data_IF_842300308804
#
_entry.id   IF_842300308804
#
_cell.length_a   1.000
_cell.length_b   1.000
_cell.length_c   1.000
_cell.angle_alpha   90.00
_cell.angle_beta   90.00
_cell.angle_gamma   90.00
#
_symmetry.space_group_name_H-M   'P 1'
#
loop_
_entity.id
_entity.type
_entity.pdbx_description
1 polymer ?
#
# COMPACT_ATOMS: atom_id res chain seq x y z
N UNK A 1 -35.55 -27.66 54.52
CA UNK A 1 -33.97 -28.01 54.01
C UNK A 1 -34.04 -27.11 52.94
N UNK A 2 -33.39 -25.78 53.38
CA UNK A 2 -33.31 -24.08 52.46
C UNK A 2 -32.31 -24.93 52.03
N UNK A 3 -31.82 -24.71 50.79
CA UNK A 3 -30.40 -24.43 50.09
C UNK A 3 -29.36 -23.48 50.31
N UNK A 4 -28.94 -22.75 51.44
CA UNK A 4 -28.09 -21.85 51.11
C UNK A 4 -27.33 -21.75 49.76
N UNK A 5 -27.04 -21.26 49.16
CA UNK A 5 -26.33 -20.63 48.07
C UNK A 5 -25.01 -20.31 48.47
N UNK A 6 -23.75 -20.99 48.11
CA UNK A 6 -22.53 -20.75 48.85
C UNK A 6 -21.97 -19.39 47.60
N UNK A 7 -22.21 -18.36 48.73
CA UNK A 7 -22.20 -17.18 47.61
C UNK A 7 -20.52 -16.92 47.83
N UNK A 8 -19.98 -17.66 47.63
CA UNK A 8 -18.26 -17.71 48.39
C UNK A 8 -17.06 -18.08 47.16
N UNK A 9 -17.63 -18.67 46.51
CA UNK A 9 -16.98 -19.65 45.45
C UNK A 9 -16.92 -18.73 44.34
N UNK A 10 -15.68 -18.33 43.93
CA UNK A 10 -14.86 -17.72 42.78
C UNK A 10 -16.08 -18.11 41.50
N UNK A 11 -16.21 -19.24 41.16
CA UNK A 11 -17.53 -19.82 40.37
C UNK A 11 -18.43 -19.09 40.47
N UNK A 12 -19.11 -18.64 41.47
CA UNK A 12 -20.52 -17.76 41.69
C UNK A 12 -20.31 -16.52 41.13
N UNK A 13 -19.24 -15.84 41.56
CA UNK A 13 -18.60 -14.89 40.88
C UNK A 13 -18.37 -14.31 39.67
N UNK A 14 -17.79 -15.75 38.99
CA UNK A 14 -18.10 -15.80 37.33
C UNK A 14 -19.15 -15.63 36.75
N UNK A 15 -19.62 -16.59 36.86
CA UNK A 15 -21.37 -16.26 36.43
C UNK A 15 -21.93 -15.36 36.60
N UNK A 16 -22.18 -14.58 37.58
CA UNK A 16 -22.88 -13.15 37.95
C UNK A 16 -22.24 -12.30 37.16
N UNK A 17 -20.90 -12.07 37.05
CA UNK A 17 -20.32 -11.13 36.06
C UNK A 17 -20.79 -11.79 34.15
N UNK A 18 -20.48 -12.57 34.38
CA UNK A 18 -20.49 -13.46 32.83
C UNK A 18 -21.57 -13.25 32.10
N UNK A 19 -22.99 -13.60 32.92
CA UNK A 19 -24.20 -14.02 31.74
C UNK A 19 -24.55 -12.74 31.65
N UNK A 20 -24.85 -11.68 32.52
CA UNK A 20 -25.48 -10.33 32.41
C UNK A 20 -24.80 -9.07 31.82
N UNK A 21 -22.90 -9.65 31.59
CA UNK A 21 -22.01 -8.97 31.00
C UNK A 21 -22.38 -9.71 29.74
N UNK A 22 -22.17 -11.20 29.31
CA UNK A 22 -22.29 -11.71 28.25
C UNK A 22 -23.69 -10.85 27.40
N UNK A 23 -24.69 -11.01 27.93
CA UNK A 23 -26.27 -10.65 27.14
C UNK A 23 -25.71 -9.33 26.59
N UNK A 24 -25.48 -8.51 27.61
CA UNK A 24 -25.33 -6.93 27.13
C UNK A 24 -23.95 -6.76 26.01
N UNK A 25 -22.62 -7.61 26.01
CA UNK A 25 -21.87 -7.80 25.26
C UNK A 25 -22.37 -8.25 24.14
N UNK A 26 -23.23 -9.14 23.78
CA UNK A 26 -24.21 -9.87 23.04
C UNK A 26 -24.61 -9.00 22.29
N UNK A 27 -26.03 -8.33 22.92
CA UNK A 27 -27.35 -7.36 22.26
C UNK A 27 -26.25 -6.07 21.59
N UNK A 28 -24.74 -5.39 22.43
CA UNK A 28 -23.91 -4.52 22.08
C UNK A 28 -23.41 -4.67 21.22
N UNK A 29 -22.50 -5.67 20.78
CA UNK A 29 -21.53 -6.21 19.68
C UNK A 29 -22.56 -6.65 18.52
N UNK A 30 -23.85 -7.30 18.73
CA UNK A 30 -24.73 -7.24 17.12
C UNK A 30 -25.29 -6.25 17.24
N UNK A 31 -25.74 -5.02 17.93
CA UNK A 31 -26.06 -4.06 16.99
C UNK A 31 -25.19 -3.00 16.51
N UNK A 32 -23.80 -2.72 17.32
CA UNK A 32 -22.80 -2.07 16.89
C UNK A 32 -22.44 -3.19 15.48
N UNK A 33 -22.48 -4.89 15.27
CA UNK A 33 -21.82 -4.96 14.39
C UNK A 33 -22.70 -4.92 12.63
N UNK A 34 -24.01 -4.93 13.01
CA UNK A 34 -25.42 -4.34 12.29
C UNK A 34 -24.59 -3.57 11.56
N UNK A 35 -25.08 -2.14 12.37
CA UNK A 35 -24.78 -0.62 12.13
C UNK A 35 -23.23 -0.71 11.54
N UNK A 36 -21.85 -1.27 12.12
CA UNK A 36 -20.77 -1.35 11.21
C UNK A 36 -20.58 -2.20 10.20
N UNK A 37 -21.26 -2.75 9.71
CA UNK A 37 -21.29 -3.56 8.43
C UNK A 37 -22.00 -2.43 7.64
N UNK A 38 -23.38 -2.21 8.22
CA UNK A 38 -24.28 -1.16 6.97
C UNK A 38 -23.01 -0.23 6.72
N UNK A 39 -22.03 0.94 7.41
CA UNK A 39 -21.69 1.47 7.14
C UNK A 39 -20.20 1.10 6.19
N UNK A 40 -19.72 -0.26 6.67
CA UNK A 40 -19.26 -0.66 5.89
C UNK A 40 -19.12 -1.14 4.67
N UNK A 41 -20.44 -1.49 4.14
CA UNK A 41 -20.97 -1.28 2.85
C UNK A 41 -21.21 0.24 2.35
N UNK A 42 -21.53 0.74 2.76
CA UNK A 42 -22.20 2.32 2.57
C UNK A 42 -20.71 2.54 1.78
N UNK A 43 -19.83 2.49 2.67
CA UNK A 43 -18.23 3.20 2.57
C UNK A 43 -17.54 2.71 1.50
N UNK A 44 -17.72 1.00 1.25
CA UNK A 44 -17.06 0.26 0.41
C UNK A 44 -18.13 0.41 -1.15
N UNK A 45 -19.10 0.84 -1.15
CA UNK A 45 -20.15 1.28 -2.57
C UNK A 45 -19.34 2.88 -2.67
N UNK A 46 -18.87 3.69 -1.83
CA UNK A 46 -18.61 4.88 -2.20
C UNK A 46 -17.34 4.85 -2.26
N UNK A 47 -16.40 4.09 -2.01
CA UNK A 47 -15.01 3.95 -2.90
C UNK A 47 -14.69 3.40 -3.82
N UNK A 48 -15.74 2.83 -4.60
CA UNK A 48 -15.45 2.09 -5.91
C UNK A 48 -16.33 3.01 -6.91
N UNK A 49 -17.02 3.85 -6.60
CA UNK A 49 -17.45 5.31 -7.74
C UNK A 49 -16.51 6.08 -7.69
N UNK A 50 -15.56 6.37 -6.68
CA UNK A 50 -14.26 7.27 -6.83
C UNK A 50 -13.18 7.16 -7.89
N UNK A 51 -13.32 5.96 -8.26
CA UNK A 51 -11.81 5.47 -9.41
C UNK A 51 -12.29 5.93 -11.02
N UNK A 52 -13.20 7.05 -11.06
CA UNK A 52 -13.22 6.92 -12.72
C UNK A 52 -12.30 8.63 -12.78
N UNK A 53 -11.00 7.72 -12.75
CA UNK A 53 -9.01 8.24 -13.13
C UNK A 53 -8.90 7.85 -14.09
N UNK A 54 -9.25 7.27 -14.90
CA UNK A 54 -8.63 6.52 -16.05
C UNK A 54 -8.29 7.95 -17.04
N UNK A 55 -7.98 8.78 -17.23
CA UNK A 55 -7.71 9.67 -18.20
C UNK A 55 -6.20 10.10 -17.76
N UNK A 56 -5.60 10.52 -16.34
CA UNK A 56 -4.34 10.52 -16.03
C UNK A 56 -3.53 9.29 -16.09
N UNK A 57 -2.16 9.85 -17.07
CA UNK A 57 -1.18 9.07 -17.11
C UNK A 57 0.04 9.08 -16.15
N UNK A 58 0.18 10.10 -15.74
CA UNK A 58 1.07 10.11 -15.21
C UNK A 58 0.69 11.04 -13.71
N UNK A 59 0.81 10.95 -12.61
CA UNK A 59 -0.19 11.25 -11.30
C UNK A 59 1.25 11.05 -10.49
N UNK A 60 1.57 11.75 -9.30
CA UNK A 60 2.23 12.11 -8.21
C UNK A 60 1.45 11.99 -6.99
N UNK A 61 1.82 11.17 -6.48
CA UNK A 61 1.24 11.00 -4.43
C UNK A 61 2.38 11.47 -3.77
N UNK A 62 2.17 12.40 -3.06
CA UNK A 62 2.87 13.36 -2.19
C UNK A 62 2.23 13.02 -0.39
N UNK A 63 2.91 13.11 0.38
CA UNK A 63 2.77 13.42 1.49
C UNK A 63 4.12 13.26 2.58
N UNK A 64 3.72 13.72 3.84
CA UNK A 64 4.24 13.88 4.60
C UNK A 64 4.96 11.98 5.17
N UNK A 65 5.61 11.57 6.18
CA UNK A 65 5.94 10.41 6.66
C UNK A 65 4.94 9.88 7.34
N UNK A 66 4.55 8.35 7.29
CA UNK A 66 2.92 8.36 8.15
C UNK A 66 1.57 8.85 7.51
N UNK A 67 1.76 9.35 6.38
CA UNK A 67 -0.08 9.88 6.18
C UNK A 67 -0.70 9.08 5.38
N UNK A 68 0.49 8.01 4.82
CA UNK A 68 -0.69 6.57 4.08
C UNK A 68 -0.23 7.16 2.00
N UNK A 69 1.05 7.95 1.79
CA UNK A 69 1.15 8.30 0.33
C UNK A 69 1.43 6.68 -0.31
N UNK A 70 2.30 5.97 0.22
CA UNK A 70 2.79 4.40 -0.41
C UNK A 70 1.13 4.08 -0.76
N UNK A 71 0.39 3.87 0.67
CA UNK A 71 -0.44 2.59 0.19
C UNK A 71 -1.41 3.31 -0.38
N UNK A 72 -1.84 4.66 0.04
CA UNK A 72 -2.78 5.31 -1.01
C UNK A 72 -2.26 4.84 -3.01
N UNK A 73 -1.02 5.19 -2.82
CA UNK A 73 -0.64 4.42 -4.39
C UNK A 73 -0.55 3.23 -4.61
N UNK A 74 -0.61 2.10 -3.75
CA UNK A 74 -0.65 0.51 -3.94
C UNK A 74 -1.98 0.50 -4.94
N UNK A 75 -2.84 1.14 -3.56
CA UNK A 75 -4.16 0.82 -3.99
C UNK A 75 -4.77 1.23 -5.27
N UNK A 76 -4.28 2.77 -5.53
CA UNK A 76 -4.81 3.31 -6.76
C UNK A 76 -4.24 2.26 -7.41
N UNK A 77 -2.59 1.61 -7.84
CA UNK A 77 -2.34 1.47 -8.90
C UNK A 77 -2.80 -0.27 -9.37
N UNK A 78 -3.10 -0.77 -8.11
CA UNK A 78 -4.26 -2.05 -8.13
C UNK A 78 -5.47 -1.23 -8.74
N UNK A 79 -6.00 -0.69 -8.58
CA UNK A 79 -7.34 -0.20 -9.30
C UNK A 79 -7.32 -0.22 -10.97
N UNK A 80 -6.69 0.46 -11.25
CA UNK A 80 -6.04 1.04 -12.26
C UNK A 80 -5.20 0.07 -13.26
N UNK A 81 -4.72 -1.05 -12.62
CA UNK A 81 -4.31 -1.94 -13.59
C UNK A 81 -5.30 -3.20 -13.79
N UNK A 82 -6.43 -3.33 -13.11
CA UNK A 82 -7.43 -4.14 -13.07
C UNK A 82 -8.89 -3.47 -13.96
N UNK A 83 -8.68 -1.95 -14.33
CA UNK A 83 -9.60 -2.01 -15.55
C UNK A 83 -8.51 -1.81 -16.54
N UNK A 84 -7.57 -1.43 -16.56
CA UNK A 84 -6.87 -1.80 -17.55
C UNK A 84 -6.45 -2.97 -18.31
N UNK A 85 -6.32 -4.10 -17.25
CA UNK A 85 -6.39 -5.51 -17.80
C UNK A 85 -7.69 -5.53 -18.52
N UNK A 86 -8.87 -5.76 -17.71
CA UNK A 86 -10.31 -5.41 -18.29
C UNK A 86 -10.66 -4.94 -19.98
N UNK A 87 -10.21 -3.86 -19.80
CA UNK A 87 -10.65 -3.24 -20.98
C UNK A 87 -9.45 -3.70 -22.15
N UNK A 88 -8.04 -4.19 -21.89
CA UNK A 88 -7.32 -4.92 -22.96
C UNK A 88 -7.91 -6.17 -23.19
N UNK A 89 -8.02 -6.82 -22.34
CA UNK A 89 -9.05 -8.21 -22.88
C UNK A 89 -10.16 -8.35 -23.50
N UNK A 90 -11.04 -7.73 -23.35
CA UNK A 90 -11.92 -6.80 -23.90
C UNK A 90 -12.28 -6.61 -25.55
N UNK A 91 -10.84 -5.94 -25.57
CA UNK A 91 -10.42 -5.21 -26.91
C UNK A 91 -9.99 -6.25 -27.67
N UNK A 92 -8.94 -7.08 -27.21
CA UNK A 92 -8.34 -7.95 -27.15
C UNK A 92 -9.65 -9.12 -28.17
N UNK A 93 -10.63 -9.02 -27.65
CA UNK A 93 -11.61 -10.66 -27.85
C UNK A 93 -12.15 -9.83 -29.13
N UNK A 94 -12.64 -8.56 -29.33
CA UNK A 94 -13.52 -7.78 -29.74
C UNK A 94 -12.28 -7.83 -31.51
N UNK A 95 -11.45 -7.15 -31.37
CA UNK A 95 -10.63 -7.32 -32.63
C UNK A 95 -10.32 -8.70 -33.05
N UNK A 96 -9.86 -9.69 -32.07
CA UNK A 96 -9.57 -11.06 -32.42
C UNK A 96 -11.02 -11.66 -33.28
N UNK A 97 -12.21 -10.89 -32.76
CA UNK A 97 -13.77 -11.55 -33.65
C UNK A 97 -13.28 -11.07 -35.05
N UNK A 98 -12.68 -9.81 -35.06
CA UNK A 98 -13.08 -9.00 -36.02
C UNK A 98 -11.70 -8.94 -37.33
N UNK A 99 -10.82 -10.14 -36.69
CA UNK A 99 -9.82 -10.23 -37.46
C UNK A 99 -9.18 -9.66 -38.92
N UNK A 100 -9.76 -10.45 -39.88
CA UNK A 100 -10.44 -10.15 -40.86
C UNK A 100 -9.75 -8.39 -41.24
N UNK A 101 -11.07 -7.49 -40.63
CA UNK A 101 -11.45 -5.93 -40.98
C UNK A 101 -9.96 -5.26 -40.49
N UNK A 102 -9.39 -6.02 -38.68
CA UNK A 102 -8.34 -5.70 -38.62
C UNK A 102 -7.08 -5.51 -38.79
N UNK A 103 -6.79 -6.47 -39.75
CA UNK A 103 -5.44 -7.15 -40.81
C UNK A 103 -5.57 -6.26 -41.59
N UNK A 104 -6.63 -5.65 -42.01
CA UNK A 104 -7.10 -4.34 -43.49
C UNK A 104 -6.27 -3.32 -43.12
N UNK A 105 -6.77 -2.72 -41.81
CA UNK A 105 -6.10 -1.33 -41.69
C UNK A 105 -5.01 -1.75 -40.94
N UNK A 106 -3.61 -0.58 -40.70
CA UNK A 106 -2.54 -0.46 -40.77
C UNK A 106 -2.42 -0.39 -39.05
N UNK A 107 -3.22 0.81 -38.59
CA UNK A 107 -3.36 1.48 -37.44
C UNK A 107 -3.88 0.11 -36.38
N UNK A 108 -4.91 -0.78 -36.69
CA UNK A 108 -6.08 -1.27 -35.94
C UNK A 108 -4.90 -2.93 -35.91
N UNK A 109 -4.22 -3.26 -36.80
CA UNK A 109 -3.50 -4.36 -37.42
C UNK A 109 -2.43 -3.84 -36.15
N UNK A 110 -1.23 -3.16 -35.96
CA UNK A 110 -0.25 -2.71 -35.11
C UNK A 110 -0.98 -3.18 -33.41
N UNK A 111 -1.88 -2.29 -33.19
CA UNK A 111 -2.34 -2.32 -31.47
C UNK A 111 -3.03 -3.30 -31.61
N UNK A 112 -3.36 -4.53 -32.58
CA UNK A 112 -3.65 -5.71 -32.17
C UNK A 112 -2.49 -6.51 -32.06
N UNK A 113 -1.48 -6.33 -32.55
CA UNK A 113 -0.16 -6.91 -32.19
C UNK A 113 0.66 -6.68 -31.12
N UNK A 114 0.45 -5.62 -30.71
CA UNK A 114 0.64 -5.19 -28.98
C UNK A 114 -0.47 -5.90 -27.83
N UNK A 115 -1.78 -5.92 -28.33
CA UNK A 115 -2.66 -6.58 -27.54
C UNK A 115 -2.08 -8.27 -27.54
N UNK A 116 -1.58 -9.09 -28.39
CA UNK A 116 -1.11 -10.38 -28.38
C UNK A 116 -0.24 -10.86 -27.78
N UNK A 117 1.02 -9.81 -27.93
CA UNK A 117 2.06 -9.16 -27.06
C UNK A 117 1.92 -9.28 -25.67
N UNK A 118 0.68 -8.33 -25.16
CA UNK A 118 0.74 -8.05 -23.50
C UNK A 118 -0.25 -9.46 -22.90
N UNK A 119 -1.35 -10.20 -23.63
CA UNK A 119 -2.20 -11.48 -23.86
C UNK A 119 -1.20 -12.50 -23.58
N UNK A 120 0.02 -13.09 -24.85
CA UNK A 120 1.02 -14.05 -24.32
C UNK A 120 2.37 -13.91 -23.26
N UNK A 121 2.19 -12.16 -23.06
CA UNK A 121 2.97 -12.09 -21.13
C UNK A 121 2.51 -12.57 -20.39
N UNK A 122 1.19 -12.36 -20.28
CA UNK A 122 1.03 -12.26 -19.07
C UNK A 122 0.31 -13.86 -18.88
N UNK A 123 -0.17 -14.45 -19.65
CA UNK A 123 -0.33 -15.78 -19.70
C UNK A 123 0.80 -16.68 -19.47
N UNK A 124 2.37 -16.20 -19.81
CA UNK A 124 3.42 -16.98 -19.84
C UNK A 124 3.42 -16.63 -18.37
N UNK A 125 2.99 -15.71 -17.33
CA UNK A 125 3.34 -15.16 -15.80
C UNK A 125 1.99 -15.31 -14.73
N UNK A 126 1.47 -16.36 -15.11
CA UNK A 126 0.05 -16.65 -14.63
C UNK A 126 0.22 -16.37 -12.84
N UNK A 127 1.67 -16.53 -12.22
CA UNK A 127 1.80 -16.49 -10.55
C UNK A 127 1.76 -14.43 -10.51
N UNK A 128 1.91 -13.87 -11.45
CA UNK A 128 1.90 -12.64 -11.74
C UNK A 128 0.66 -11.76 -11.48
N UNK A 129 0.36 -10.58 -10.95
CA UNK A 129 -0.66 -10.10 -11.07
C UNK A 129 -0.77 -9.22 -12.27
N UNK A 130 -1.78 -9.05 -13.06
CA UNK A 130 -1.61 -8.28 -14.43
C UNK A 130 -1.57 -6.69 -14.31
N UNK A 131 -0.85 -6.68 -15.48
CA UNK A 131 -0.52 -5.19 -15.93
C UNK A 131 0.01 -4.19 -15.03
N UNK A 132 0.50 -4.76 -13.53
CA UNK A 132 1.03 -3.94 -12.62
C UNK A 132 2.38 -4.07 -12.77
N UNK A 133 3.71 -3.14 -12.44
CA UNK A 133 4.94 -2.99 -12.08
C UNK A 133 4.89 -2.15 -10.95
N UNK A 134 6.07 -2.54 -10.29
CA UNK A 134 6.03 -1.69 -9.11
C UNK A 134 8.12 -1.75 -8.20
N UNK A 135 8.02 -0.76 -7.98
CA UNK A 135 9.68 -0.83 -7.30
C UNK A 135 9.40 -1.10 -5.88
N UNK A 136 8.88 -1.65 -5.57
CA UNK A 136 8.89 -1.95 -3.78
C UNK A 136 7.61 -3.80 -4.30
N UNK A 137 8.26 -4.47 -3.82
CA UNK A 137 7.88 -5.75 -3.62
C UNK A 137 6.10 -5.72 -2.75
N UNK A 138 4.83 -5.65 -3.87
CA UNK A 138 3.67 -6.64 -3.26
C UNK A 138 3.19 -7.27 -3.93
N UNK A 139 2.48 -8.18 -3.20
CA UNK A 139 1.65 -9.19 -3.66
C UNK A 139 -0.27 -8.68 -3.48
N UNK A 140 -1.10 -9.48 -4.74
CA UNK A 140 -2.42 -8.71 -4.58
C UNK A 140 -2.71 -10.35 -4.37
N UNK A 141 -3.89 -10.77 -3.60
CA UNK A 141 -4.30 -11.84 -3.99
C UNK A 141 -3.59 -13.15 -3.91
N UNK A 142 -2.56 -12.74 -3.62
CA UNK A 142 -1.36 -14.10 -3.34
C UNK A 142 -0.59 -14.11 -4.83
N UNK A 143 -0.43 -13.49 -5.54
CA UNK A 143 -0.07 -13.17 -7.22
C UNK A 143 1.19 -12.11 -6.71
N UNK A 144 2.28 -12.18 -7.34
CA UNK A 144 3.11 -10.96 -7.22
C UNK A 144 3.34 -10.05 -8.12
N UNK A 145 3.40 -8.79 -7.75
CA UNK A 145 3.60 -7.89 -8.62
C UNK A 145 4.67 -7.79 -9.50
N UNK A 146 5.03 -7.82 -10.94
CA UNK A 146 6.24 -7.27 -11.27
C UNK A 146 7.47 -6.33 -11.25
N UNK A 147 8.81 -6.70 -10.99
CA UNK A 147 9.70 -5.56 -10.67
C UNK A 147 9.57 -4.39 -11.51
N UNK A 148 9.83 -3.45 -11.27
CA UNK A 148 9.94 -2.15 -11.68
C UNK A 148 11.56 -1.65 -11.80
N UNK A 149 11.94 -1.24 -12.66
CA UNK A 149 13.26 -0.82 -12.37
C UNK A 149 13.54 0.64 -13.66
N UNK A 150 14.51 1.22 -12.79
CA UNK A 150 14.91 2.31 -13.90
C UNK A 150 15.17 2.30 -15.33
N UNK A 151 15.88 1.24 -15.69
CA UNK A 151 15.59 0.46 -17.16
C UNK A 151 14.60 0.72 -17.69
N UNK A 152 12.97 0.38 -17.12
CA UNK A 152 11.79 0.49 -18.52
C UNK A 152 11.60 1.55 -18.62
N UNK A 153 12.75 2.81 -17.09
CA UNK A 153 11.84 4.51 -18.20
C UNK A 153 12.99 4.78 -19.24
N UNK A 154 14.35 4.38 -19.00
CA UNK A 154 15.03 4.54 -19.90
C UNK A 154 15.35 3.73 -21.30
N UNK A 155 13.91 2.85 -21.71
CA UNK A 155 13.75 2.49 -22.20
C UNK A 155 14.80 0.96 -23.10
N UNK A 156 15.65 0.68 -21.86
CA UNK A 156 16.23 -0.27 -22.34
C UNK A 156 15.52 -1.84 -21.73
N UNK A 157 14.56 -1.61 -21.18
CA UNK A 157 13.74 -2.83 -20.90
C UNK A 157 12.08 -2.28 -21.64
N UNK A 158 11.57 -2.99 -22.06
CA UNK A 158 10.37 -2.61 -22.73
C UNK A 158 9.41 -3.27 -21.67
N UNK A 159 8.24 -2.58 -21.75
CA UNK A 159 6.98 -2.82 -20.84
C UNK A 159 5.93 -3.31 -21.19
N UNK A 160 5.23 -4.50 -21.19
CA UNK A 160 3.88 -4.56 -22.09
C UNK A 160 2.88 -3.40 -22.23
N UNK A 161 1.99 -3.79 -23.56
CA UNK A 161 1.34 -2.45 -23.61
C UNK A 161 -0.08 -2.19 -22.31
N UNK A 162 -0.15 -0.93 -22.13
CA UNK A 162 -0.94 -0.66 -21.10
C UNK A 162 -0.73 -0.96 -19.17
N UNK A 163 0.68 -1.40 -19.83
CA UNK A 163 1.65 -1.66 -18.56
C UNK A 163 0.88 0.43 -16.79
N UNK A 164 0.98 -0.78 -16.14
CA UNK A 164 0.67 0.24 -14.66
C UNK A 164 2.20 0.57 -13.80
N UNK A 165 2.60 1.46 -13.56
CA UNK A 165 4.34 1.59 -13.50
C UNK A 165 4.20 2.19 -11.77
N UNK A 166 4.13 1.87 -10.40
CA UNK A 166 4.57 2.36 -9.64
C UNK A 166 6.01 2.41 -9.07
N UNK A 167 5.89 3.54 -9.02
CA UNK A 167 7.71 4.32 -8.46
C UNK A 167 7.39 4.54 -6.81
N UNK A 168 7.25 3.64 -5.87
CA UNK A 168 7.71 4.12 -4.55
C UNK A 168 8.95 4.52 -4.05
N UNK A 169 8.92 5.78 -3.53
CA UNK A 169 10.81 6.37 -3.51
C UNK A 169 11.09 7.33 -4.18
N UNK A 170 10.31 7.17 -5.03
CA UNK A 170 10.88 8.09 -6.53
C UNK A 170 11.93 8.75 -6.72
N UNK A 171 12.31 9.15 -5.56
CA UNK A 171 13.72 10.16 -5.66
C UNK A 171 14.93 9.34 -5.73
N UNK A 172 14.78 7.98 -5.30
CA UNK A 172 15.76 7.00 -5.11
C UNK A 172 16.20 6.96 -6.74
N UNK A 173 15.44 6.47 -7.62
CA UNK A 173 15.92 6.64 -9.17
C UNK A 173 15.82 8.15 -9.73
N UNK A 174 15.14 9.30 -9.19
CA UNK A 174 14.68 10.40 -10.38
C UNK A 174 14.78 11.26 -9.23
N UNK A 175 15.85 11.86 -8.62
CA UNK A 175 16.37 12.79 -7.59
C UNK A 175 16.16 14.16 -8.54
N UNK A 176 15.35 15.37 -7.64
CA UNK A 176 15.53 16.56 -8.25
C UNK A 176 17.50 16.83 -8.36
N UNK A 177 17.88 16.80 -9.08
CA UNK A 177 18.95 17.62 -9.50
C UNK A 177 18.59 18.91 -9.66
N UNK A 178 20.12 19.67 -9.35
CA UNK A 178 20.24 21.47 -9.81
C UNK A 178 20.43 21.68 -10.99
N UNK A 179 21.15 22.11 -11.90
CA UNK A 179 21.18 22.38 -13.25
C UNK A 179 22.36 21.02 -14.13
N UNK A 180 21.69 20.50 -14.62
CA UNK A 180 22.13 19.13 -14.83
C UNK A 180 23.07 19.42 -15.94
N UNK A 181 24.57 18.61 -16.21
CA UNK A 181 25.38 18.47 -17.22
C UNK A 181 24.63 18.65 -18.45
N UNK A 182 25.56 18.86 -19.61
CA UNK A 182 25.40 18.14 -20.69
C UNK A 182 25.23 16.45 -20.99
N UNK A 183 25.82 15.93 -20.17
CA UNK A 183 26.00 14.50 -20.06
C UNK A 183 24.63 14.02 -19.12
N UNK A 184 24.72 14.32 -18.27
CA UNK A 184 23.57 13.53 -17.46
C UNK A 184 21.74 14.24 -18.13
N UNK A 185 22.11 15.27 -18.59
CA UNK A 185 20.90 15.77 -20.02
C UNK A 185 21.02 14.60 -20.76
N UNK A 186 21.76 13.99 -21.89
CA UNK A 186 21.81 13.42 -22.34
C UNK A 186 21.32 11.63 -22.20
N UNK A 187 21.88 11.46 -20.85
CA UNK A 187 21.41 10.14 -20.41
C UNK A 187 20.41 10.37 -20.40
N UNK A 188 19.34 11.22 -19.74
CA UNK A 188 18.12 11.09 -19.42
C UNK A 188 17.28 11.85 -20.40
N UNK A 189 17.28 12.26 -21.51
CA UNK A 189 16.52 12.33 -22.61
C UNK A 189 15.65 11.45 -23.09
N UNK A 190 15.96 10.42 -23.07
CA UNK A 190 14.76 9.33 -23.76
C UNK A 190 13.80 8.65 -22.47
N UNK A 191 14.09 9.12 -21.18
CA UNK A 191 13.84 9.30 -19.53
C UNK A 191 12.48 10.36 -20.22
N UNK A 192 12.57 11.26 -20.18
CA UNK A 192 12.23 12.92 -20.56
C UNK A 192 11.03 12.38 -21.59
N UNK A 193 11.69 11.89 -23.21
CA UNK A 193 10.63 11.70 -24.06
C UNK A 193 10.24 10.59 -23.73
N UNK A 194 10.08 9.28 -23.04
CA UNK A 194 8.78 8.38 -22.82
C UNK A 194 8.15 8.59 -21.15
N UNK A 195 8.49 9.57 -20.79
CA UNK A 195 7.00 10.25 -19.58
C UNK A 195 6.22 11.27 -20.49
N UNK A 196 7.03 12.02 -21.19
CA UNK A 196 5.76 12.92 -22.18
C UNK A 196 5.00 12.19 -23.20
N UNK A 197 5.02 10.74 -23.61
CA UNK A 197 4.54 10.52 -24.35
C UNK A 197 4.07 8.91 -24.50
N UNK A 198 3.61 8.62 -22.81
CA UNK A 198 3.17 7.64 -22.38
C UNK A 198 2.23 6.82 -22.91
N UNK A 199 1.67 7.72 -23.94
CA UNK A 199 0.03 7.49 -24.48
C UNK A 199 0.76 6.68 -25.98
N UNK A 200 1.31 7.40 -26.66
CA UNK A 200 2.00 7.01 -27.82
C UNK A 200 3.02 5.86 -27.83
N UNK A 201 3.41 5.46 -26.48
CA UNK A 201 4.43 4.18 -26.62
C UNK A 201 4.14 2.82 -26.30
N UNK A 202 2.68 3.27 -25.52
CA UNK A 202 2.04 1.93 -25.15
C UNK A 202 1.10 1.99 -24.28
N UNK A 203 0.48 3.36 -24.22
CA UNK A 203 -0.49 3.54 -23.27
C UNK A 203 -0.63 3.09 -21.69
N UNK A 204 0.70 3.53 -21.41
CA UNK A 204 1.20 3.25 -19.99
C UNK A 204 1.12 4.32 -19.36
N UNK A 205 0.19 3.93 -17.92
CA UNK A 205 0.73 4.83 -16.60
C UNK A 205 1.48 4.75 -15.45
N UNK A 206 1.98 5.54 -15.03
CA UNK A 206 2.99 6.06 -14.03
C UNK A 206 2.64 6.89 -13.07
N UNK A 207 2.91 6.13 -11.70
CA UNK A 207 2.36 6.28 -10.64
C UNK A 207 3.73 6.63 -9.78
N UNK A 208 4.12 7.94 -8.94
CA UNK A 208 5.34 8.42 -8.30
C UNK A 208 4.82 8.72 -7.11
N UNK A 209 5.37 8.16 -6.32
CA UNK A 209 5.00 8.47 -4.82
C UNK A 209 6.72 8.73 -3.99
N UNK A 210 6.41 9.86 -3.87
CA UNK A 210 7.12 10.64 -2.80
C UNK A 210 6.77 11.73 -1.26
N UNK A 211 7.67 12.04 -0.47
CA UNK A 211 7.66 12.99 0.24
C UNK A 211 7.07 14.85 -0.22
N UNK A 212 7.87 14.93 -1.29
CA UNK A 212 7.47 15.98 -1.97
C UNK A 212 7.63 16.36 -3.40
N UNK A 213 6.79 16.67 -4.16
CA UNK A 213 6.93 16.32 -5.34
C UNK A 213 7.76 17.57 -5.85
N UNK A 214 8.56 18.28 -5.29
CA UNK A 214 9.78 19.17 -5.32
C UNK A 214 11.00 18.83 -5.20
N UNK A 215 10.74 17.16 -4.37
CA UNK A 215 12.05 16.09 -4.69
C UNK A 215 12.14 15.55 -5.93
N UNK A 216 11.43 15.12 -6.96
CA UNK A 216 11.37 14.84 -8.27
C UNK A 216 12.31 15.43 -9.46
N UNK A 217 12.36 14.70 -10.53
CA UNK A 217 13.43 15.06 -11.92
C UNK A 217 12.12 16.17 -12.17
N UNK A 218 12.75 17.35 -12.99
CA UNK A 218 12.10 18.34 -13.70
C UNK A 218 11.06 17.57 -14.44
N UNK A 219 11.77 16.94 -15.29
CA UNK A 219 10.68 15.74 -16.22
C UNK A 219 9.83 15.30 -16.24
N UNK A 220 9.92 14.65 -14.90
CA UNK A 220 8.56 14.05 -14.28
C UNK A 220 7.67 15.04 -13.91
N UNK A 221 7.62 16.02 -13.14
CA UNK A 221 7.15 17.03 -12.76
C UNK A 221 6.56 17.92 -13.53
N UNK A 222 7.19 18.13 -14.66
CA UNK A 222 6.54 18.99 -16.35
C UNK A 222 5.62 17.99 -17.22
N UNK A 223 5.41 16.38 -16.82
CA UNK A 223 4.47 15.28 -17.36
C UNK A 223 3.54 14.91 -16.95
N UNK A 224 3.39 15.75 -15.52
CA UNK A 224 2.39 15.13 -14.51
C UNK A 224 0.89 15.56 -14.79
N UNK A 225 0.13 14.74 -14.83
CA UNK A 225 -1.93 15.42 -15.10
C UNK A 225 -2.09 15.57 -14.07
N UNK A 226 -1.68 15.04 -12.37
CA UNK A 226 -2.02 15.63 -11.56
C UNK A 226 -1.14 15.29 -10.30
N UNK A 227 -1.04 15.87 -9.20
CA UNK A 227 -0.20 16.30 -8.05
C UNK A 227 -1.26 15.86 -6.83
N UNK A 228 -1.29 15.08 -6.21
CA UNK A 228 -1.73 14.43 -4.99
C UNK A 228 -1.32 14.43 -3.84
N UNK A 229 -1.87 15.26 -2.73
CA UNK A 229 -0.89 15.55 -1.51
C UNK A 229 -1.90 15.07 -0.39
N UNK A 230 -1.26 14.01 0.24
CA UNK A 230 -2.30 13.11 1.20
C UNK A 230 -1.74 13.98 2.59
N UNK A 231 -2.77 14.39 3.17
CA UNK A 231 -2.55 15.61 4.57
C UNK A 231 -2.56 14.65 5.74
N UNK A 232 -3.51 13.60 5.49
CA UNK A 232 -3.70 12.85 7.14
C UNK A 232 -4.55 11.58 6.62
N UNK A 233 -3.93 10.27 7.69
CA UNK A 233 -4.79 9.40 7.58
C UNK A 233 -5.31 9.21 8.77
N UNK A 234 -6.84 8.66 9.06
CA UNK A 234 -7.32 8.37 10.08
C UNK A 234 -7.88 6.69 10.52
N UNK A 235 -7.70 6.20 11.18
CA UNK A 235 -8.44 4.78 10.91
C UNK A 235 -9.95 5.01 11.74
N UNK A 236 -10.97 4.99 11.08
CA UNK A 236 -12.45 5.07 11.04
C UNK A 236 -12.98 3.38 11.41
N UNK A 237 -13.98 3.76 12.44
CA UNK A 237 -14.72 2.42 12.83
C UNK A 237 -14.10 1.21 13.15
N UNK A 238 -12.96 1.36 13.81
CA UNK A 238 -11.90 0.38 14.36
C UNK A 238 -12.51 0.58 15.42
N UNK A 239 -12.50 -1.14 16.02
CA UNK A 239 -13.17 -1.82 17.49
C UNK A 239 -11.89 -0.84 18.65
N UNK A 240 -11.70 -0.08 18.96
CA UNK A 240 -11.17 0.75 19.84
C UNK A 240 -11.14 -0.04 20.68
N UNK A 241 -12.38 -0.47 21.62
CA UNK A 241 -12.92 -0.75 23.41
C UNK A 241 -12.25 -1.83 23.19
N UNK A 242 -12.79 -2.39 22.27
CA UNK A 242 -11.70 -4.28 22.14
C UNK A 242 -10.57 -4.48 22.15
N UNK A 243 -9.90 -3.57 21.12
CA UNK A 243 -8.67 -3.33 21.45
C UNK A 243 -7.88 -3.02 22.92
N UNK A 244 -8.60 -1.96 23.41
CA UNK A 244 -7.94 -1.53 24.91
C UNK A 244 -8.25 -2.93 25.74
N UNK A 245 -9.62 -3.54 25.68
CA UNK A 245 -9.85 -4.65 26.26
C UNK A 245 -8.67 -5.94 26.10
N UNK A 246 -8.09 -6.01 24.88
CA UNK A 246 -6.90 -7.30 24.46
C UNK A 246 -5.89 -7.10 24.64
N UNK A 247 -5.17 -5.39 24.38
CA UNK A 247 -4.40 -4.97 25.17
C UNK A 247 -3.95 -5.04 26.79
N UNK A 248 -5.12 -4.37 27.64
CA UNK A 248 -5.37 -4.83 28.64
C UNK A 248 -5.02 -6.24 29.42
N UNK A 249 -5.47 -7.09 28.68
CA UNK A 249 -5.52 -8.18 28.93
C UNK A 249 -3.96 -9.02 28.50
N UNK A 250 -3.45 -8.29 27.56
CA UNK A 250 -2.05 -8.70 27.15
C UNK A 250 -0.60 -8.43 28.44
N UNK A 251 -0.93 -7.08 29.16
CA UNK A 251 -0.25 -6.68 29.99
C UNK A 251 -0.52 -7.25 31.14
N UNK A 252 -1.70 -7.37 31.82
CA UNK A 252 -2.32 -8.51 32.80
C UNK A 252 -1.63 -9.80 32.74
N UNK A 253 -1.56 -10.62 31.67
CA UNK A 253 -1.01 -11.84 31.25
C UNK A 253 0.91 -12.03 31.04
N UNK A 254 1.44 -10.63 31.20
CA UNK A 254 2.88 -10.30 31.29
C UNK A 254 3.21 -10.11 32.70
N UNK A 255 2.30 -9.78 33.47
CA UNK A 255 2.62 -9.38 34.56
C UNK A 255 2.40 -10.76 35.79
N UNK A 256 1.87 -11.42 34.89
CA UNK A 256 1.61 -12.75 35.76
C UNK A 256 3.08 -13.69 35.76
N UNK A 257 2.85 -13.95 37.01
CA UNK A 257 4.32 -15.26 37.71
C UNK A 257 4.11 -16.32 37.54
N UNK A 258 3.25 -16.88 36.83
CA UNK A 258 2.89 -18.22 35.95
C UNK A 258 3.07 -18.26 34.30
N UNK A 259 4.22 -18.83 33.59
CA UNK A 259 3.88 -19.10 32.32
C UNK A 259 2.62 -19.35 31.62
N UNK A 260 2.25 -18.47 31.05
CA UNK A 260 0.60 -18.52 30.57
C UNK A 260 0.77 -18.57 29.06
N UNK A 261 1.76 -19.21 28.59
CA UNK A 261 2.47 -18.87 27.12
C UNK A 261 1.40 -18.99 26.18
N UNK A 262 0.42 -20.56 26.94
CA UNK A 262 -0.73 -20.70 25.65
C UNK A 262 -1.33 -19.66 25.63
N UNK A 263 -1.57 -18.53 26.25
CA UNK A 263 -2.80 -17.50 26.14
C UNK A 263 -2.39 -16.63 24.80
N UNK A 264 -0.96 -16.05 24.59
CA UNK A 264 -0.69 -15.48 24.03
C UNK A 264 -0.88 -15.61 22.53
N UNK A 265 -1.01 -16.43 21.73
CA UNK A 265 -1.15 -17.53 20.49
C UNK A 265 -2.35 -16.49 20.14
N UNK A 266 -3.85 -17.21 20.89
CA UNK A 266 -5.36 -16.91 20.86
C UNK A 266 -5.30 -14.97 21.13
N UNK A 267 -4.37 -14.23 21.86
CA UNK A 267 -4.58 -12.87 21.84
C UNK A 267 -3.51 -11.93 20.70
N UNK A 268 -2.90 -12.84 20.15
CA UNK A 268 -2.22 -12.64 19.11
C UNK A 268 -3.01 -12.57 17.87
N UNK A 269 -3.65 -13.60 17.39
CA UNK A 269 -4.48 -13.51 16.61
C UNK A 269 -5.79 -12.76 16.98
N UNK A 270 -6.73 -12.31 17.81
CA UNK A 270 -7.62 -11.80 18.43
C UNK A 270 -7.30 -10.47 17.89
N UNK A 271 -6.24 -9.54 18.36
CA UNK A 271 -5.40 -8.38 18.29
C UNK A 271 -5.60 -8.32 16.57
N UNK A 272 -4.65 -9.54 16.16
CA UNK A 272 -4.37 -9.55 14.36
C UNK A 272 -6.00 -9.42 13.65
N UNK A 273 -6.94 -10.30 14.18
CA UNK A 273 -8.27 -9.75 13.61
C UNK A 273 -8.82 -8.49 13.76
N UNK A 274 -8.79 -8.03 15.16
CA UNK A 274 -9.46 -6.51 15.44
C UNK A 274 -8.75 -5.35 14.07
N UNK A 275 -7.29 -6.06 14.47
CA UNK A 275 -6.80 -4.65 13.27
C UNK A 275 -7.42 -4.41 12.20
N UNK A 276 -7.62 -5.47 11.19
CA UNK A 276 -8.54 -5.50 10.07
C UNK A 276 -9.70 -4.86 10.10
N UNK A 277 -10.57 -5.00 11.24
CA UNK A 277 -12.01 -4.06 11.22
C UNK A 277 -11.69 -2.69 11.45
N UNK A 278 -12.68 -2.17 10.04
CA UNK A 278 -12.86 -0.40 9.87
C UNK A 278 -12.39 -0.18 8.26
N UNK A 279 -12.21 1.26 8.55
CA UNK A 279 -11.29 1.92 7.40
C UNK A 279 -9.93 3.01 7.73
N UNK A 280 -9.56 3.03 6.87
CA UNK A 280 -9.03 4.27 6.65
C UNK A 280 -9.49 5.29 5.95
N UNK A 281 -9.59 6.60 6.49
CA UNK A 281 -10.23 7.49 6.23
C UNK A 281 -8.80 8.80 5.44
N UNK A 282 -8.76 8.61 4.32
CA UNK A 282 -7.92 9.72 3.89
C UNK A 282 -8.37 11.37 3.74
N UNK A 283 -7.68 12.31 3.56
CA UNK A 283 -7.93 13.51 3.46
C UNK A 283 -6.44 13.59 2.30
N UNK A 284 -7.11 14.26 1.41
CA UNK A 284 -5.60 14.86 0.17
C UNK A 284 -6.52 16.01 -0.38
N UNK A 285 -5.23 16.60 -1.06
CA UNK A 285 -5.56 17.87 -2.00
C UNK A 285 -4.89 17.48 -2.89
N UNK A 286 -5.72 18.01 -4.09
CA UNK A 286 -5.26 17.56 -5.73
C UNK A 286 -4.77 18.68 -6.18
N UNK A 287 -3.41 19.06 -6.16
CA UNK A 287 -2.89 20.34 -7.26
C UNK A 287 -2.90 19.70 -8.87
N UNK A 288 -3.15 21.09 -9.44
CA UNK A 288 -2.67 20.75 -11.35
C UNK A 288 -0.61 20.64 -10.60
N UNK A 289 -0.57 20.78 -12.45
CA UNK A 289 1.19 20.79 -13.06
C UNK A 289 1.55 21.91 -12.20
N UNK A 290 2.30 21.69 -11.72
CA UNK A 290 3.27 22.73 -10.25
C UNK A 290 4.13 23.23 -10.97
N UNK A 291 4.55 23.09 -11.97
CA UNK A 291 6.10 23.99 -13.03
C UNK A 291 5.22 25.17 -13.93
N UNK A 292 3.64 25.05 -14.46
CA UNK A 292 3.53 26.08 -15.07
C UNK A 292 2.85 27.77 -14.24
N UNK A 293 3.44 28.77 -14.89
CA UNK A 293 3.28 29.76 -13.99
C UNK A 293 1.68 30.12 -13.85
N UNK A 294 0.67 29.93 -13.73
CA UNK A 294 -0.51 29.97 -13.43
C UNK A 294 -0.61 29.48 -12.14
N UNK A 295 0.30 29.42 -11.23
CA UNK A 295 -0.28 28.89 -9.90
C UNK A 295 -0.64 27.50 -9.59
N UNK A 296 0.08 27.34 -8.29
CA UNK A 296 -0.65 26.08 -7.71
C UNK A 296 -1.81 26.51 -7.53
N UNK A 297 -3.17 25.65 -8.40
CA UNK A 297 -4.20 26.18 -8.22
C UNK A 297 -5.02 24.64 -7.54
N UNK A 298 -5.46 24.63 -6.45
CA UNK A 298 -5.54 23.48 -5.86
C UNK A 298 -7.21 23.37 -6.21
N UNK A 299 -7.00 22.39 -7.16
CA UNK A 299 -8.34 21.33 -7.79
C UNK A 299 -9.26 21.49 -6.72
N UNK A 300 -9.42 20.71 -5.84
CA UNK A 300 -9.81 20.06 -5.25
C UNK A 300 -9.41 19.09 -3.70
N UNK A 301 -10.23 19.13 -2.84
CA UNK A 301 -10.32 18.80 -1.80
C UNK A 301 -11.00 17.18 -1.59
N UNK A 302 -10.23 15.89 -1.10
CA UNK A 302 -10.56 14.81 -1.59
C UNK A 302 -10.69 14.03 -0.24
N UNK A 303 -11.63 13.23 0.31
CA UNK A 303 -11.73 12.54 1.15
C UNK A 303 -12.41 10.46 0.48
N UNK A 304 -11.73 10.14 0.74
CA UNK A 304 -11.79 8.60 0.16
C UNK A 304 -11.75 7.87 1.64
N UNK A 305 -12.17 6.39 1.28
CA UNK A 305 -12.29 5.54 2.33
C UNK A 305 -11.68 3.97 1.97
N UNK A 306 -10.71 3.74 2.51
CA UNK A 306 -10.28 2.33 2.47
C UNK A 306 -10.52 1.14 3.39
N UNK A 307 -10.57 -0.13 2.89
CA UNK A 307 -10.47 -0.71 4.03
C UNK A 307 -9.47 -1.39 4.51
N UNK A 308 -9.49 -1.78 6.43
CA UNK A 308 -7.96 -1.77 7.00
C UNK A 308 -7.76 -3.23 6.66
N UNK A 309 -8.94 -4.03 5.89
CA UNK A 309 -8.21 -4.92 5.44
C UNK A 309 -8.30 -5.70 3.91
N UNK A 310 -7.05 -5.37 3.54
CA UNK A 310 -6.30 -4.89 2.17
C UNK A 310 -6.17 -6.55 1.70
N UNK A 311 -6.87 -6.37 0.55
CA UNK A 311 -6.54 -7.87 -0.54
C UNK A 311 -5.13 -7.48 -1.23
N UNK A 312 -4.14 -6.75 -0.77
CA UNK A 312 -2.60 -6.46 -1.00
C UNK A 312 -1.44 -6.56 0.34
N UNK A 313 -0.56 -7.40 -0.02
CA UNK A 313 0.72 -6.72 1.12
C UNK A 313 1.41 -6.13 0.39
N UNK A 314 2.24 -5.50 1.00
CA UNK A 314 4.09 -4.49 0.52
C UNK A 314 4.32 -5.03 2.08
N UNK A 315 6.05 -4.97 1.48
CA UNK A 315 7.36 -4.77 2.77
C UNK A 315 7.53 -3.27 2.49
N UNK A 316 6.80 -2.72 3.45
CA UNK A 316 6.66 -1.06 4.13
C UNK A 316 8.32 -1.08 4.58
N UNK A 317 9.12 -1.83 4.79
CA UNK A 317 10.59 -1.86 5.08
C UNK A 317 11.54 -2.54 4.22
N UNK A 318 11.21 -2.34 2.92
CA UNK A 318 11.94 -2.88 1.55
C UNK A 318 13.43 -2.18 1.77
N UNK A 319 13.67 -0.89 1.85
CA UNK A 319 14.74 -0.14 2.41
C UNK A 319 15.55 -0.47 3.58
N UNK A 320 15.16 -1.35 4.49
CA UNK A 320 16.37 -1.93 5.53
C UNK A 320 17.59 -1.75 4.99
N UNK A 321 17.71 -2.54 4.07
CA UNK A 321 19.27 -3.06 2.72
C UNK A 321 20.44 -1.78 2.95
N UNK A 322 19.22 -0.41 2.15
CA UNK A 322 20.05 1.21 2.25
C UNK A 322 20.62 1.31 3.59
N UNK A 323 20.39 1.02 4.80
CA UNK A 323 20.48 1.67 6.06
C UNK A 323 22.17 0.76 6.64
N UNK A 324 23.51 1.70 5.71
CA UNK A 324 24.58 1.35 5.71
C UNK A 324 25.13 0.84 6.80
N UNK A 325 24.81 1.23 8.31
CA UNK A 325 24.99 0.88 9.79
C UNK A 325 24.83 0.10 10.28
N UNK A 326 23.26 -0.71 9.30
CA UNK A 326 22.61 -2.00 9.85
C UNK A 326 23.84 -3.17 9.30
N UNK A 327 24.41 -2.84 8.64
CA UNK A 327 26.02 -3.76 8.54
C UNK A 327 26.77 -4.04 9.48
N UNK A 328 26.43 -3.02 10.52
CA UNK A 328 27.66 -2.88 12.25
C UNK A 328 26.64 -3.68 12.91
N UNK A 329 27.11 -4.75 13.91
CA UNK A 329 26.18 -5.34 14.86
C UNK A 329 26.38 -4.35 15.89
N UNK A 330 25.18 -4.73 16.52
CA UNK A 330 24.74 -3.57 17.78
C UNK A 330 25.77 -3.28 18.75
N UNK A 331 26.08 -4.37 18.98
CA UNK A 331 27.70 -4.82 19.86
C UNK A 331 28.72 -3.97 19.57
N UNK A 332 29.15 -3.47 18.36
CA UNK A 332 30.40 -3.18 17.88
C UNK A 332 29.70 -1.12 17.57
N UNK A 333 28.27 -1.06 17.75
CA UNK A 333 28.02 0.15 17.44
C UNK A 333 28.92 0.77 18.38
N UNK A 334 30.12 2.46 17.91
CA UNK A 334 30.95 2.91 18.24
C UNK A 334 30.23 4.05 19.84
N UNK A 335 28.80 4.18 19.43
CA UNK A 335 28.22 5.11 20.81
C UNK A 335 28.24 4.55 21.95
N UNK A 336 28.42 3.17 21.57
CA UNK A 336 28.09 2.26 23.03
C UNK A 336 29.72 1.64 23.65
N UNK A 337 30.72 1.92 22.98
CA UNK A 337 32.03 1.88 23.51
C UNK A 337 32.76 2.88 24.65
N UNK A 338 31.85 3.92 24.81
CA UNK A 338 31.78 4.64 26.04
C UNK A 338 30.45 3.96 27.34
N UNK A 339 29.82 3.20 26.92
CA UNK A 339 28.76 2.46 27.85
C UNK A 339 29.61 1.09 28.40
N UNK A 340 30.04 1.42 29.17
CA UNK A 340 30.78 0.23 29.82
C UNK A 340 29.28 -0.05 30.84
N UNK A 341 28.74 -1.43 30.57
CA UNK A 341 28.30 -2.53 31.21
C UNK A 341 28.75 -2.13 32.99
N UNK A 342 28.59 -1.45 33.52
CA UNK A 342 28.15 -1.34 35.04
C UNK A 342 27.12 -2.31 35.56
N UNK A 343 26.89 -3.11 35.76
CA UNK A 343 25.85 -3.95 36.97
C UNK A 343 25.00 -5.10 35.78
N UNK A 344 25.66 -5.58 35.25
CA UNK A 344 25.06 -6.94 34.43
C UNK A 344 25.80 -8.46 34.52
N UNK A 345 26.58 -8.98 35.53
CA UNK A 345 26.70 -10.53 36.09
C UNK A 345 28.09 -10.58 35.84
N UNK A 346 28.74 -11.21 36.77
CA UNK A 346 29.95 -11.50 36.51
C UNK A 346 29.94 -12.93 35.66
N UNK A 347 30.37 -13.02 34.34
CA UNK A 347 30.19 -14.29 33.33
C UNK A 347 31.43 -14.70 34.37
N UNK A 348 30.44 -16.11 34.31
CA UNK A 348 31.29 -17.46 35.03
C UNK A 348 32.80 -17.74 33.94
N UNK A 349 33.70 -18.18 34.51
CA UNK A 349 34.44 -18.11 33.56
C UNK A 349 34.68 -19.76 33.47
N UNK A 350 34.45 -20.59 31.89
CA UNK A 350 34.61 -21.95 31.47
C UNK A 350 35.29 -22.36 31.39
N UNK A 351 37.13 -21.97 32.21
CA UNK A 351 38.05 -22.32 32.85
C UNK A 351 38.17 -22.40 33.74
N UNK A 352 37.92 -23.25 34.78
CA UNK A 352 38.70 -23.63 35.77
C UNK A 352 37.72 -25.23 36.39
#
# INVERSE_FOLDING_TARGET
MFCTWDYSSWYAWLQRFVCPFQIFFEIFTVKYLIRFFKCCIAIRSASRRQDAYSSNFTVIKCGENGTGKTLTGIDYAISLAEEQDDVIRKTYKLYKANRKAVEKDEILSKDFKELEEYIEFWDAHEDCFPGLFSTVPIFVDGLKVMELKRDHVLQYIRLPYGSVCLYDEAKLDFPAVGTPTAEERAEESPGADFISKVRHYGNFHFIFVSQKSSELRKFIRNNVAMNEYIIKNEKILRPNWMLDFINWLEDYIYDFPINVNFLYKPIFYIKKFLNKIGFFKFQSVTYSNTETETGKTELEKKVYYMPLNKDFIYDSRCYRTNYKAKKETLSYNKAFSGLQRRDLYPLVNPEK
#
